data_IF_458133339132
#
_entry.id   IF_458133339132
#
_cell.length_a   1.000
_cell.length_b   1.000
_cell.length_c   1.000
_cell.angle_alpha   90.00
_cell.angle_beta   90.00
_cell.angle_gamma   90.00
#
_symmetry.space_group_name_H-M   'P 1'
#
loop_
_entity.id
_entity.type
_entity.pdbx_description
1 polymer ?
#
# COMPACT_ATOMS: atom_id res chain seq x y z
N UNK A 1 -22.25 4.66 -10.50
CA UNK A 1 -21.38 5.67 -10.71
C UNK A 1 -20.45 6.00 -11.90
N UNK A 2 -21.32 6.60 -12.78
CA UNK A 2 -21.18 6.63 -13.83
C UNK A 2 -19.53 7.42 -14.11
N UNK A 3 -18.69 6.95 -15.21
CA UNK A 3 -17.31 7.40 -15.02
C UNK A 3 -16.72 9.08 -15.75
N UNK A 4 -17.85 9.37 -16.39
CA UNK A 4 -18.05 10.53 -17.28
C UNK A 4 -18.41 11.37 -16.81
N UNK A 5 -19.47 11.70 -15.77
CA UNK A 5 -19.40 13.11 -15.23
C UNK A 5 -18.48 13.43 -14.26
N UNK A 6 -17.96 14.15 -14.31
CA UNK A 6 -17.01 14.93 -13.97
C UNK A 6 -17.30 16.36 -13.30
N UNK A 7 -17.81 16.71 -11.86
CA UNK A 7 -18.14 17.58 -11.22
C UNK A 7 -17.25 19.06 -11.79
N UNK A 8 -17.67 19.85 -11.65
CA UNK A 8 -17.23 21.15 -12.46
C UNK A 8 -18.01 22.14 -10.95
N UNK A 9 -16.92 22.91 -10.53
CA UNK A 9 -17.61 23.65 -9.99
C UNK A 9 -18.24 25.02 -10.94
N UNK A 10 -19.07 25.33 -10.93
CA UNK A 10 -19.89 26.89 -11.64
C UNK A 10 -18.79 28.26 -10.59
N UNK A 11 -18.24 28.10 -9.86
CA UNK A 11 -17.65 29.39 -9.40
C UNK A 11 -16.36 30.18 -10.41
N UNK A 12 -16.86 31.20 -10.53
CA UNK A 12 -15.92 31.83 -11.22
C UNK A 12 -14.44 32.51 -10.85
N UNK A 13 -13.82 31.39 -10.74
CA UNK A 13 -12.17 31.80 -10.44
C UNK A 13 -11.37 32.43 -10.91
N UNK A 14 -10.42 33.11 -10.41
CA UNK A 14 -9.51 33.53 -10.99
C UNK A 14 -8.24 32.25 -11.74
N UNK A 15 -7.56 32.67 -12.49
CA UNK A 15 -6.01 31.87 -12.52
C UNK A 15 -5.41 31.71 -11.21
N UNK A 16 -5.06 32.07 -10.29
CA UNK A 16 -4.50 31.63 -9.22
C UNK A 16 -5.41 31.22 -8.39
N UNK A 17 -6.46 31.14 -7.95
CA UNK A 17 -7.70 31.04 -7.61
C UNK A 17 -7.59 28.67 -8.24
N UNK A 18 -7.60 28.82 -9.30
CA UNK A 18 -8.11 27.68 -9.87
C UNK A 18 -6.97 26.90 -10.08
N UNK A 19 -5.35 27.18 -9.78
CA UNK A 19 -4.06 27.30 -9.44
C UNK A 19 -3.87 26.14 -8.12
N UNK A 20 -4.60 27.24 -7.34
CA UNK A 20 -4.57 26.55 -5.53
C UNK A 20 -5.62 25.95 -5.49
N UNK A 21 -6.86 25.90 -5.99
CA UNK A 21 -7.71 24.96 -6.00
C UNK A 21 -7.31 23.20 -6.65
N UNK A 22 -6.76 23.60 -7.64
CA UNK A 22 -5.79 22.18 -8.60
C UNK A 22 -5.35 21.69 -7.41
N UNK A 23 -4.40 22.46 -6.69
CA UNK A 23 -2.85 22.22 -5.88
C UNK A 23 -3.67 21.72 -4.42
N UNK A 24 -4.70 22.15 -4.08
CA UNK A 24 -4.93 22.00 -2.68
C UNK A 24 -6.01 20.21 -2.73
N UNK A 25 -6.15 20.03 -3.96
CA UNK A 25 -6.98 19.04 -4.50
C UNK A 25 -5.83 18.07 -4.47
N UNK A 26 -4.70 18.23 -4.93
CA UNK A 26 -3.49 17.30 -4.87
C UNK A 26 -3.28 17.27 -3.52
N UNK A 27 -2.82 17.88 -2.99
CA UNK A 27 -2.40 17.99 -1.25
C UNK A 27 -3.50 18.27 -0.21
N UNK A 28 -4.81 17.40 -0.53
CA UNK A 28 -5.59 16.88 0.21
C UNK A 28 -5.34 15.39 0.76
N UNK A 29 -4.22 15.35 1.89
CA UNK A 29 -3.40 14.37 2.24
C UNK A 29 -4.44 13.30 3.39
N UNK A 30 -4.42 12.29 3.37
CA UNK A 30 -5.01 11.65 4.59
C UNK A 30 -5.22 12.13 6.01
N UNK A 31 -4.51 12.94 6.22
CA UNK A 31 -4.16 13.43 7.74
C UNK A 31 -5.42 14.54 7.78
N UNK A 32 -5.36 15.16 6.45
CA UNK A 32 -6.46 16.64 6.40
C UNK A 32 -7.99 15.88 6.49
N UNK A 33 -7.73 14.29 5.74
CA UNK A 33 -9.23 14.23 4.90
C UNK A 33 -9.95 13.44 6.69
N UNK A 34 -8.81 13.00 7.31
CA UNK A 34 -9.30 11.99 8.70
C UNK A 34 -9.83 13.06 9.60
N UNK A 35 -8.94 14.58 10.00
CA UNK A 35 -9.47 15.20 10.81
C UNK A 35 -11.24 15.69 10.05
N UNK A 36 -11.02 16.21 8.91
CA UNK A 36 -12.24 16.57 8.51
C UNK A 36 -13.83 15.25 8.50
N UNK A 37 -13.19 14.18 8.72
CA UNK A 37 -14.08 12.71 8.91
C UNK A 37 -14.51 12.92 10.54
N UNK A 38 -13.78 13.20 11.47
CA UNK A 38 -13.42 13.05 12.58
C UNK A 38 -14.07 14.39 13.62
N UNK A 39 -14.38 15.85 12.58
CA UNK A 39 -14.91 17.05 12.88
C UNK A 39 -16.58 16.54 12.59
N UNK A 40 -16.87 16.29 11.07
CA UNK A 40 -18.20 15.50 10.41
C UNK A 40 -18.99 14.58 10.83
N UNK A 41 -18.43 13.72 11.67
CA UNK A 41 -18.82 12.37 12.29
C UNK A 41 -19.30 13.65 13.78
N UNK A 42 -18.71 13.97 14.56
CA UNK A 42 -19.15 14.53 15.76
C UNK A 42 -20.36 15.57 15.57
N UNK A 43 -20.15 16.42 14.69
CA UNK A 43 -21.23 17.03 14.53
C UNK A 43 -22.84 16.25 14.06
N UNK A 44 -22.68 15.47 13.31
CA UNK A 44 -23.77 14.67 12.80
C UNK A 44 -24.01 13.52 13.92
N UNK A 45 -23.44 13.26 14.25
CA UNK A 45 -23.72 12.51 16.09
C UNK A 45 -24.53 12.92 17.11
N UNK A 46 -23.91 14.67 17.09
CA UNK A 46 -24.86 15.50 17.52
C UNK A 46 -25.81 16.18 17.85
N UNK A 47 -26.31 15.67 15.78
CA UNK A 47 -27.53 15.79 15.12
C UNK A 47 -27.89 17.01 14.52
N UNK A 48 -26.45 17.74 14.35
CA UNK A 48 -26.45 18.68 13.43
C UNK A 48 -26.80 19.01 12.30
N UNK A 49 -27.21 19.46 11.17
CA UNK A 49 -27.74 19.38 10.09
C UNK A 49 -26.64 19.16 8.93
N UNK A 50 -26.55 18.36 7.83
CA UNK A 50 -25.50 17.90 7.36
C UNK A 50 -24.43 19.84 6.92
N UNK A 51 -25.41 20.35 6.20
CA UNK A 51 -25.04 21.98 5.50
C UNK A 51 -24.82 22.49 6.70
N UNK A 52 -24.99 22.53 8.35
CA UNK A 52 -24.78 23.25 9.20
C UNK A 52 -23.43 23.08 9.66
N UNK A 53 -23.29 21.57 9.35
CA UNK A 53 -21.83 20.66 9.69
C UNK A 53 -20.82 21.39 9.09
N UNK A 54 -20.98 21.21 7.84
CA UNK A 54 -20.16 21.64 6.67
C UNK A 54 -19.67 23.43 6.58
N UNK A 55 -20.57 24.18 7.17
CA UNK A 55 -20.44 25.07 7.16
C UNK A 55 -19.28 25.65 8.82
N UNK A 56 -20.13 24.97 10.15
CA UNK A 56 -19.32 25.11 11.00
C UNK A 56 -17.71 24.48 10.93
N UNK A 57 -17.24 23.52 9.99
CA UNK A 57 -15.66 22.91 9.69
C UNK A 57 -15.19 24.23 8.89
N UNK A 58 -15.80 25.04 7.86
CA UNK A 58 -15.66 25.74 7.43
C UNK A 58 -15.21 27.14 8.49
N UNK A 59 -15.96 27.81 8.78
CA UNK A 59 -15.78 28.65 9.81
C UNK A 59 -14.53 28.48 11.19
N UNK A 60 -14.45 27.53 11.45
CA UNK A 60 -13.71 27.03 12.46
C UNK A 60 -12.31 26.88 12.05
N UNK A 61 -12.23 26.14 10.71
CA UNK A 61 -11.06 26.53 10.21
C UNK A 61 -10.17 27.65 9.78
N UNK A 62 -11.56 28.45 9.21
CA UNK A 62 -11.08 29.56 8.22
C UNK A 62 -10.96 30.81 9.52
N UNK A 63 -10.78 30.66 10.48
CA UNK A 63 -11.39 31.88 11.27
C UNK A 63 -12.40 32.82 10.54
N UNK A 64 -13.61 32.00 10.54
CA UNK A 64 -14.92 32.83 10.59
C UNK A 64 -14.16 33.22 9.12
N UNK A 65 -13.90 33.19 8.04
CA UNK A 65 -13.30 33.64 6.96
C UNK A 65 -12.31 35.00 6.73
N UNK A 66 -11.38 34.92 7.79
CA UNK A 66 -10.30 35.96 8.11
C UNK A 66 -9.21 35.71 7.34
N UNK A 67 -8.88 34.23 7.69
CA UNK A 67 -7.89 32.87 7.29
C UNK A 67 -8.00 32.13 6.08
N UNK A 68 -6.96 31.30 4.72
CA UNK A 68 -7.38 30.97 4.01
C UNK A 68 -7.09 29.48 4.73
N UNK A 69 -7.80 28.56 4.14
CA UNK A 69 -7.71 27.27 4.57
C UNK A 69 -8.19 26.15 3.58
N UNK A 70 -7.65 25.10 3.12
CA UNK A 70 -7.63 23.92 2.45
C UNK A 70 -9.35 23.57 2.47
N UNK A 71 -10.17 23.54 3.93
CA UNK A 71 -11.28 23.06 3.68
C UNK A 71 -12.52 23.61 3.33
N UNK A 72 -11.96 25.12 3.11
CA UNK A 72 -12.89 26.16 2.44
C UNK A 72 -13.27 25.76 0.92
N UNK A 73 -12.09 25.22 0.17
CA UNK A 73 -12.68 24.70 -0.84
C UNK A 73 -13.73 23.94 -1.03
N UNK A 74 -13.47 23.01 -0.30
CA UNK A 74 -14.13 21.22 -0.34
C UNK A 74 -15.33 21.63 0.21
N UNK A 75 -15.35 22.90 1.18
CA UNK A 75 -17.07 22.99 1.64
C UNK A 75 -17.49 23.87 0.84
N UNK A 76 -17.10 24.90 0.38
CA UNK A 76 -18.10 25.55 -1.09
C UNK A 76 -18.48 24.80 -2.03
N UNK A 77 -17.66 23.56 -2.03
CA UNK A 77 -17.94 22.58 -3.43
C UNK A 77 -19.08 21.86 -2.94
N UNK A 78 -18.88 21.04 -1.87
CA UNK A 78 -19.66 20.32 -1.00
C UNK A 78 -21.42 21.10 -0.57
N UNK A 79 -21.26 22.39 -0.30
CA UNK A 79 -22.38 23.00 0.05
C UNK A 79 -22.90 23.04 -1.34
N UNK A 80 -22.47 23.54 -2.33
CA UNK A 80 -23.06 23.73 -4.27
C UNK A 80 -23.43 22.49 -4.32
N UNK A 81 -23.02 20.97 -4.02
CA UNK A 81 -23.54 20.04 -4.41
C UNK A 81 -24.67 19.32 -3.66
N UNK A 82 -24.51 19.96 -2.11
CA UNK A 82 -25.95 19.81 -1.71
C UNK A 82 -27.36 20.23 -2.10
N UNK A 83 -27.09 21.87 -2.72
CA UNK A 83 -27.86 22.35 -3.08
C UNK A 83 -28.58 22.06 -4.10
N UNK A 84 -27.60 22.10 -5.45
CA UNK A 84 -27.94 21.65 -6.80
C UNK A 84 -29.11 20.18 -6.77
N UNK A 85 -27.95 19.22 -6.27
CA UNK A 85 -28.83 17.73 -6.24
C UNK A 85 -28.96 17.20 -7.31
N UNK A 86 -28.35 17.88 -8.74
CA UNK A 86 -28.31 17.13 -9.95
C UNK A 86 -27.53 15.98 -10.31
N UNK A 87 -27.82 14.95 -11.31
CA UNK A 87 -27.08 14.11 -11.73
C UNK A 87 -25.54 15.08 -12.13
N UNK A 88 -24.45 14.28 -11.59
CA UNK A 88 -22.81 15.21 -12.20
C UNK A 88 -22.85 16.22 -11.24
N UNK A 89 -23.35 16.72 -10.49
CA UNK A 89 -23.21 18.07 -9.35
C UNK A 89 -24.00 17.37 -8.07
N UNK A 90 -23.90 16.03 -7.19
CA UNK A 90 -24.54 15.54 -6.20
C UNK A 90 -22.43 16.01 -5.15
N UNK A 91 -23.64 16.10 -3.98
CA UNK A 91 -22.59 15.60 -2.99
C UNK A 91 -21.84 14.42 -3.28
N UNK A 92 -22.10 13.24 -3.84
CA UNK A 92 -21.67 11.90 -4.36
C UNK A 92 -20.79 12.24 -5.14
N UNK A 93 -21.13 12.98 -6.02
CA UNK A 93 -20.07 13.59 -7.64
C UNK A 93 -19.02 14.64 -7.10
N UNK A 94 -19.31 15.35 -6.38
CA UNK A 94 -18.46 16.34 -5.22
C UNK A 94 -17.22 15.42 -4.38
N UNK A 95 -17.63 14.49 -4.18
CA UNK A 95 -16.44 13.67 -2.58
C UNK A 95 -15.58 12.86 -3.63
N UNK A 96 -16.34 11.83 -5.08
CA UNK A 96 -15.24 11.58 -5.96
C UNK A 96 -14.52 12.24 -6.63
N UNK A 97 -14.20 13.67 -6.33
CA UNK A 97 -13.29 14.62 -7.02
C UNK A 97 -12.62 14.89 -6.20
N UNK A 98 -12.46 15.01 -4.78
CA UNK A 98 -11.85 15.30 -3.57
C UNK A 98 -11.50 14.31 -2.43
N UNK A 99 -12.01 12.88 -2.72
CA UNK A 99 -11.36 12.07 -2.00
C UNK A 99 -11.29 10.69 -2.52
N UNK A 100 -9.86 9.52 -2.32
CA UNK A 100 -10.09 8.74 -2.83
C UNK A 100 -11.39 7.48 -2.98
N UNK A 101 -11.77 7.43 -4.28
CA UNK A 101 -13.08 6.27 -5.07
C UNK A 101 -14.11 5.73 -3.67
N UNK A 102 -12.50 4.63 -2.90
CA UNK A 102 -12.95 3.65 -1.80
C UNK A 102 -14.05 4.72 -0.70
N UNK A 103 -13.23 5.88 -0.31
CA UNK A 103 -13.88 6.67 0.84
C UNK A 103 -15.06 7.51 0.13
N UNK A 104 -14.97 7.60 -1.41
CA UNK A 104 -16.08 8.62 -1.46
C UNK A 104 -17.38 7.43 -1.75
N UNK A 105 -17.17 6.24 -2.27
CA UNK A 105 -18.18 5.22 -2.55
C UNK A 105 -18.63 4.66 -0.75
N UNK A 106 -18.31 5.12 0.02
CA UNK A 106 -18.80 4.42 1.55
C UNK A 106 -19.38 5.63 1.85
N UNK A 107 -19.33 7.19 1.79
CA UNK A 107 -19.73 8.13 2.25
C UNK A 107 -21.01 8.30 1.53
N UNK A 108 -21.20 7.95 0.57
CA UNK A 108 -22.45 7.81 -0.81
C UNK A 108 -22.84 6.87 0.26
N UNK A 109 -22.84 5.38 -0.05
CA UNK A 109 -23.56 4.28 0.54
C UNK A 109 -24.20 5.24 2.21
N UNK A 110 -23.58 5.44 2.74
CA UNK A 110 -23.50 6.10 4.38
C UNK A 110 -24.53 7.16 3.88
N UNK A 111 -24.61 8.28 2.89
CA UNK A 111 -25.75 9.18 2.44
C UNK A 111 -27.08 8.54 1.78
N UNK A 112 -26.85 7.62 1.27
CA UNK A 112 -28.25 6.86 1.01
C UNK A 112 -28.79 5.84 1.61
N UNK A 113 -28.20 5.26 3.27
CA UNK A 113 -28.44 4.47 3.73
C UNK A 113 -29.15 5.25 5.52
N UNK A 114 -28.71 6.87 5.15
CA UNK A 114 -28.49 7.42 6.18
C UNK A 114 -27.85 7.41 7.23
N UNK A 115 -27.02 6.24 7.17
CA UNK A 115 -25.89 6.03 7.78
C UNK A 115 -24.64 6.97 8.18
N UNK A 116 -24.28 8.27 7.66
CA UNK A 116 -23.16 9.15 7.71
C UNK A 116 -22.31 8.91 8.93
N UNK A 117 -22.76 8.95 9.62
CA UNK A 117 -21.72 9.44 11.00
C UNK A 117 -20.86 7.84 11.10
N UNK A 118 -21.69 6.49 10.45
CA UNK A 118 -21.17 4.88 10.14
C UNK A 118 -20.16 5.09 9.19
N UNK A 119 -20.30 5.87 8.28
CA UNK A 119 -19.55 5.74 6.92
C UNK A 119 -18.28 6.49 7.13
N UNK A 120 -18.41 7.64 7.90
CA UNK A 120 -17.60 8.61 8.42
C UNK A 120 -16.50 7.74 9.18
N UNK A 121 -16.34 7.32 10.18
CA UNK A 121 -15.60 6.06 11.36
C UNK A 121 -14.74 5.05 10.13
N UNK A 122 -15.78 4.56 9.08
CA UNK A 122 -15.57 3.30 8.47
C UNK A 122 -14.27 4.27 7.54
N UNK A 123 -14.40 5.64 6.71
CA UNK A 123 -13.65 5.77 6.00
C UNK A 123 -12.24 6.32 6.87
N UNK A 124 -12.69 6.69 8.22
CA UNK A 124 -10.90 7.10 8.87
C UNK A 124 -10.67 5.68 9.07
N UNK A 125 -11.29 4.43 9.24
CA UNK A 125 -10.41 3.42 9.54
C UNK A 125 -9.85 3.28 8.42
N UNK A 126 -9.95 2.96 7.22
CA UNK A 126 -9.31 2.79 6.06
C UNK A 126 -8.69 3.87 5.78
N UNK A 127 -8.36 4.81 6.32
CA UNK A 127 -7.54 5.72 5.60
C UNK A 127 -5.98 5.24 6.44
N UNK A 128 -6.35 4.80 7.86
CA UNK A 128 -5.14 4.41 9.10
C UNK A 128 -4.68 3.20 8.59
N UNK A 129 -5.52 2.08 8.38
CA UNK A 129 -5.20 0.99 8.00
C UNK A 129 -4.33 0.91 6.26
N UNK A 130 -4.32 1.74 5.73
CA UNK A 130 -3.65 2.53 4.12
C UNK A 130 -2.14 2.98 4.59
N UNK A 131 -2.72 3.58 5.49
CA UNK A 131 -1.32 4.51 6.15
C UNK A 131 -0.56 3.53 6.95
N UNK A 132 -0.83 2.96 7.77
CA UNK A 132 -0.84 1.92 8.44
C UNK A 132 0.66 0.69 7.38
N UNK A 133 -0.27 0.49 5.93
CA UNK A 133 0.52 -0.69 5.66
C UNK A 133 1.64 0.50 4.47
N UNK A 134 1.42 1.47 4.30
CA UNK A 134 2.66 2.30 3.81
C UNK A 134 3.30 2.56 4.35
N UNK A 135 3.56 2.95 5.40
CA UNK A 135 4.43 2.83 6.19
C UNK A 135 5.44 1.70 6.99
N UNK A 136 4.60 0.45 6.97
CA UNK A 136 5.74 -0.82 7.09
C UNK A 136 6.10 -1.35 5.93
N UNK A 137 5.52 -0.88 4.61
CA UNK A 137 5.91 -1.06 3.56
C UNK A 137 7.55 -0.06 3.11
N UNK A 138 7.12 0.58 3.04
CA UNK A 138 8.40 1.80 2.86
C UNK A 138 9.72 1.81 4.67
N UNK A 139 9.26 1.61 5.90
CA UNK A 139 9.95 1.42 6.54
C UNK A 139 11.03 -0.34 6.07
N UNK A 140 9.58 -1.31 5.77
CA UNK A 140 10.66 -3.04 5.20
C UNK A 140 11.65 -2.57 4.01
N UNK A 141 11.06 -1.58 3.52
CA UNK A 141 12.24 -1.07 1.83
C UNK A 141 13.04 -0.89 2.53
N UNK A 142 13.34 0.29 3.03
CA UNK A 142 14.10 1.07 3.26
C UNK A 142 16.03 -0.01 3.58
N UNK A 143 15.60 -0.99 4.86
CA UNK A 143 16.96 -1.82 4.90
C UNK A 143 17.12 -2.49 3.91
N UNK A 144 16.29 -3.08 3.26
CA UNK A 144 16.83 -4.21 2.23
C UNK A 144 17.35 -2.96 1.22
N UNK A 145 17.20 -1.70 0.95
CA UNK A 145 18.08 -0.98 -0.11
C UNK A 145 19.39 -0.42 0.67
N UNK A 146 19.33 -0.24 1.28
CA UNK A 146 20.68 -0.01 2.46
C UNK A 146 21.79 -1.06 2.52
N UNK A 147 20.88 -2.33 2.87
CA UNK A 147 22.28 -3.49 2.38
C UNK A 147 22.44 -3.70 0.86
N UNK A 148 21.58 -3.46 0.30
CA UNK A 148 22.03 -3.65 -1.39
C UNK A 148 23.20 -2.66 -1.95
N UNK A 149 22.91 -1.10 -1.20
CA UNK A 149 24.10 -0.20 -1.36
C UNK A 149 25.18 -0.56 -0.53
N UNK A 150 25.55 -0.82 0.42
CA UNK A 150 26.47 -1.07 1.05
C UNK A 150 27.00 -2.69 0.92
N UNK A 151 26.34 -3.74 0.64
CA UNK A 151 27.05 -4.63 -0.40
C UNK A 151 27.87 -4.30 -1.80
N UNK A 152 26.81 -3.69 -2.77
CA UNK A 152 26.97 -3.21 -3.54
C UNK A 152 28.56 -2.39 -3.45
N UNK A 153 28.78 -1.22 -2.63
CA UNK A 153 29.75 -0.75 -2.22
C UNK A 153 31.56 -1.29 -2.27
N UNK A 154 30.92 -2.27 -1.18
CA UNK A 154 31.69 -2.92 -0.46
C UNK A 154 32.35 -3.98 -1.70
N UNK A 155 32.04 -4.22 -2.68
CA UNK A 155 32.06 -5.32 -4.30
C UNK A 155 32.77 -4.07 -4.78
N UNK A 156 32.35 -3.10 -4.94
CA UNK A 156 33.18 -1.33 -6.19
C UNK A 156 34.25 -1.32 -5.55
N UNK A 157 34.36 -1.06 -3.56
CA UNK A 157 36.03 -0.95 -3.44
C UNK A 157 36.51 -1.99 -3.36
N UNK A 158 36.39 -3.49 -3.14
CA UNK A 158 37.07 -4.54 -4.25
C UNK A 158 37.92 -4.81 -5.21
N UNK A 159 37.09 -4.30 -6.31
CA UNK A 159 37.28 -4.36 -7.80
C UNK A 159 38.23 -2.82 -7.59
N UNK A 160 37.92 -1.97 -7.30
CA UNK A 160 38.30 -0.62 -7.68
C UNK A 160 39.26 -0.44 -7.37
N UNK A 161 39.45 -0.69 -5.97
CA UNK A 161 40.90 -0.36 -4.77
C UNK A 161 40.93 -1.66 -4.57
N UNK A 162 40.84 -2.36 -3.94
CA UNK A 162 41.68 -3.38 -3.05
C UNK A 162 42.61 -4.42 -3.80
N UNK A 163 41.87 -4.85 -4.68
CA UNK A 163 42.20 -5.79 -5.61
C UNK A 163 43.48 -5.26 -6.76
N UNK A 164 43.48 -4.07 -7.12
CA UNK A 164 44.05 -3.33 -7.85
C UNK A 164 45.57 -3.06 -6.59
N UNK A 165 45.47 -2.54 -5.92
CA UNK A 165 46.37 -2.03 -4.71
C UNK A 165 47.19 -3.44 -4.51
N UNK A 166 46.61 -4.42 -4.65
CA UNK A 166 47.63 -5.94 -3.52
C UNK A 166 48.22 -6.01 -5.14
N UNK A 167 47.77 -5.86 -6.59
CA UNK A 167 48.45 -6.91 -7.76
C UNK A 167 49.45 -5.84 -7.76
N UNK A 168 50.02 -4.81 -7.17
CA UNK A 168 51.35 -3.73 -7.36
C UNK A 168 51.76 -4.37 -6.33
N UNK A 169 51.47 -4.92 -5.58
CA UNK A 169 52.34 -5.45 -4.36
C UNK A 169 53.17 -7.41 -4.39
N UNK A 170 52.16 -7.65 -4.36
CA UNK A 170 51.96 -9.42 -5.27
C UNK A 170 51.32 -10.03 -6.47
N UNK A 171 52.34 -10.55 -7.24
CA UNK A 171 51.61 -10.99 -8.47
C UNK A 171 50.18 -12.12 -8.02
N UNK A 172 48.99 -11.28 -9.01
CA UNK A 172 47.99 -12.39 -9.05
C UNK A 172 47.68 -13.68 -8.92
N UNK A 173 48.94 -14.14 -10.03
CA UNK A 173 48.75 -15.96 -10.68
C UNK A 173 49.13 -16.57 -9.87
N UNK A 174 49.86 -15.85 -8.44
CA UNK A 174 50.17 -16.86 -7.59
C UNK A 174 49.07 -16.74 -5.91
N UNK A 175 47.96 -16.19 -6.21
CA UNK A 175 46.55 -16.21 -5.31
C UNK A 175 45.90 -17.02 -4.75
N UNK A 176 46.10 -17.86 -3.72
CA UNK A 176 45.55 -18.72 -3.24
C UNK A 176 44.68 -18.52 -1.87
N UNK A 177 43.54 -19.33 -1.48
CA UNK A 177 42.60 -19.19 -0.18
C UNK A 177 41.68 -17.65 -0.43
N UNK A 178 41.98 -16.78 0.79
CA UNK A 178 41.01 -15.65 0.77
C UNK A 178 41.81 -14.60 -0.46
N UNK A 179 42.96 -14.39 -0.74
CA UNK A 179 42.94 -13.99 -2.03
C UNK A 179 42.79 -13.94 -3.29
N UNK A 180 42.83 -15.43 -3.25
CA UNK A 180 42.09 -15.81 -4.72
C UNK A 180 40.65 -15.55 -4.80
N UNK A 181 39.82 -15.80 -3.58
CA UNK A 181 38.58 -15.67 -3.46
C UNK A 181 38.04 -14.29 -3.61
N UNK A 182 39.11 -13.25 -3.45
CA UNK A 182 38.75 -12.17 -3.45
C UNK A 182 39.04 -11.35 -4.74
N UNK A 183 40.19 -12.39 -5.61
CA UNK A 183 40.25 -12.02 -7.11
C UNK A 183 39.24 -12.60 -7.84
N UNK A 184 38.86 -13.66 -7.88
CA UNK A 184 37.69 -14.46 -8.29
C UNK A 184 36.17 -13.80 -8.12
N UNK A 185 36.20 -13.13 -7.20
CA UNK A 185 35.29 -12.29 -6.58
C UNK A 185 35.13 -11.04 -7.10
N UNK A 186 36.15 -10.57 -7.69
CA UNK A 186 36.18 -8.71 -8.18
C UNK A 186 36.76 -9.56 -9.32
N UNK A 187 36.56 -10.69 -10.23
CA UNK A 187 36.78 -10.53 -11.60
C UNK A 187 35.27 -10.93 -12.28
N UNK A 188 34.42 -11.51 -11.41
CA UNK A 188 32.88 -11.90 -11.65
C UNK A 188 32.36 -10.73 -11.51
N UNK A 189 32.11 -10.20 -10.80
CA UNK A 189 32.19 -8.48 -10.49
C UNK A 189 32.10 -7.79 -11.49
N UNK A 190 33.59 -7.58 -11.93
CA UNK A 190 34.01 -6.52 -13.14
C UNK A 190 33.25 -7.27 -14.70
N UNK A 191 33.09 -8.29 -14.84
CA UNK A 191 32.36 -8.90 -15.98
C UNK A 191 31.09 -8.86 -15.80
N UNK A 192 30.11 -9.33 -14.24
CA UNK A 192 28.93 -9.57 -14.66
C UNK A 192 28.19 -8.71 -13.69
N UNK A 193 28.78 -8.05 -12.86
CA UNK A 193 28.56 -6.78 -11.72
C UNK A 193 27.30 -5.36 -12.43
N UNK A 194 27.62 -5.17 -13.34
CA UNK A 194 26.67 -4.08 -14.23
C UNK A 194 25.19 -4.95 -14.61
N UNK A 195 25.67 -6.38 -15.37
CA UNK A 195 24.24 -7.31 -15.61
C UNK A 195 23.44 -7.59 -14.82
N UNK A 196 24.25 -7.73 -13.53
CA UNK A 196 23.38 -8.53 -12.38
C UNK A 196 22.76 -7.46 -11.71
N UNK A 197 23.26 -6.56 -11.54
CA UNK A 197 22.60 -5.35 -11.17
C UNK A 197 21.24 -5.10 -11.56
N UNK A 198 21.77 -4.64 -13.13
CA UNK A 198 20.31 -4.56 -13.99
C UNK A 198 19.50 -5.32 -13.98
N UNK A 199 19.73 -7.14 -13.78
CA UNK A 199 18.57 -8.17 -14.17
C UNK A 199 18.17 -7.75 -12.66
N UNK A 200 19.00 -7.37 -11.44
CA UNK A 200 17.70 -7.34 -9.94
C UNK A 200 17.30 -6.64 -10.53
N UNK A 201 17.30 -5.20 -10.28
CA UNK A 201 16.59 -4.34 -10.73
C UNK A 201 15.42 -3.85 -11.30
N UNK A 202 15.36 -4.88 -12.91
CA UNK A 202 14.49 -4.98 -14.04
C UNK A 202 13.67 -6.08 -13.35
N UNK A 203 14.00 -7.24 -12.35
CA UNK A 203 13.31 -8.73 -11.92
C UNK A 203 12.47 -7.87 -10.95
N UNK A 204 12.98 -6.95 -9.78
CA UNK A 204 12.21 -6.10 -8.90
C UNK A 204 10.84 -4.95 -9.72
N UNK A 205 11.32 -4.67 -10.43
CA UNK A 205 10.44 -3.30 -11.27
C UNK A 205 9.50 -4.29 -11.59
N UNK A 206 9.81 -5.61 -12.37
CA UNK A 206 8.69 -6.45 -13.29
C UNK A 206 7.86 -7.04 -12.45
N UNK A 207 8.48 -7.35 -10.25
CA UNK A 207 7.81 -7.80 -9.91
C UNK A 207 6.60 -6.99 -9.22
N UNK A 208 7.03 -5.71 -9.15
CA UNK A 208 6.15 -4.85 -8.32
C UNK A 208 5.74 -4.53 -9.55
N UNK A 209 5.42 -4.52 -10.53
CA UNK A 209 4.41 -4.23 -11.58
C UNK A 209 3.47 -5.14 -11.70
N UNK A 210 4.06 -6.39 -11.56
CA UNK A 210 3.38 -7.61 -11.93
C UNK A 210 1.95 -7.96 -10.91
N UNK A 211 2.45 -7.00 -9.51
CA UNK A 211 1.40 -7.40 -8.45
C UNK A 211 -0.07 -7.02 -8.90
N UNK A 212 -0.43 -5.81 -8.88
CA UNK A 212 -1.82 -4.79 -9.31
C UNK A 212 -2.46 -5.71 -10.67
N UNK A 213 -1.50 -6.10 -11.31
CA UNK A 213 -1.66 -5.94 -13.18
C UNK A 213 -1.82 -7.35 -13.36
N UNK A 214 -0.85 -8.15 -12.91
CA UNK A 214 -1.02 -9.49 -13.26
C UNK A 214 -2.67 -10.47 -13.05
N UNK A 215 -3.14 -11.10 -14.02
CA UNK A 215 -4.14 -11.98 -13.59
C UNK A 215 -4.34 -13.15 -14.40
N UNK A 216 -4.91 -14.05 -14.22
CA UNK A 216 -4.97 -15.61 -14.79
C UNK A 216 -4.29 -16.76 -13.97
N UNK A 217 -4.52 -17.76 -14.61
CA UNK A 217 -4.35 -19.34 -14.27
C UNK A 217 -2.79 -19.43 -13.50
N UNK A 218 -1.94 -19.01 -14.56
CA UNK A 218 -0.49 -18.86 -13.41
C UNK A 218 -0.16 -17.91 -12.42
N UNK A 219 -0.81 -16.83 -12.23
CA UNK A 219 -1.06 -16.21 -10.99
C UNK A 219 -1.16 -16.60 -9.98
N UNK A 220 -2.24 -17.69 -10.01
CA UNK A 220 -2.68 -18.58 -8.87
C UNK A 220 -1.99 -19.25 -8.09
N UNK A 221 -0.93 -19.66 -9.36
CA UNK A 221 0.67 -20.56 -8.41
C UNK A 221 1.41 -19.34 -7.59
N UNK A 222 1.80 -18.56 -8.20
CA UNK A 222 2.90 -17.65 -7.77
C UNK A 222 2.01 -16.81 -6.40
N UNK A 223 0.85 -16.35 -6.47
CA UNK A 223 -0.16 -16.24 -4.86
C UNK A 223 0.47 -17.49 -4.04
N UNK A 224 1.10 -17.84 -4.07
CA UNK A 224 1.73 -18.77 -3.24
C UNK A 224 3.46 -18.56 -2.80
N UNK A 225 4.30 -17.26 -3.63
CA UNK A 225 4.95 -17.19 -3.49
C UNK A 225 5.20 -15.86 -3.30
N UNK A 226 6.13 -15.64 -2.73
CA UNK A 226 6.52 -13.96 -2.08
C UNK A 226 7.59 -13.22 -3.51
N UNK A 227 7.04 -11.78 -3.75
CA UNK A 227 6.12 -11.21 -3.38
C UNK A 227 4.64 -11.22 -3.20
N UNK A 228 4.41 -11.85 -4.20
CA UNK A 228 2.51 -12.11 -4.42
C UNK A 228 2.05 -12.58 -3.49
N UNK A 229 2.15 -13.44 -2.61
CA UNK A 229 1.31 -14.35 -1.31
C UNK A 229 1.19 -12.90 -0.37
N UNK A 230 2.23 -11.78 -0.17
CA UNK A 230 2.03 -10.93 0.99
C UNK A 230 1.02 -9.68 0.25
N UNK A 231 0.85 -9.50 -1.13
CA UNK A 231 0.67 -8.41 -1.49
C UNK A 231 -0.96 -9.30 -1.91
N UNK A 232 -1.31 -10.82 -1.63
CA UNK A 232 -2.63 -11.43 -1.46
C UNK A 232 -3.34 -11.29 -0.58
N UNK A 233 -2.28 -11.25 0.81
CA UNK A 233 -2.99 -10.88 2.12
C UNK A 233 -3.23 -9.38 2.72
N UNK A 234 -2.40 -8.75 1.96
CA UNK A 234 -2.61 -7.38 2.19
C UNK A 234 -3.99 -7.06 1.84
N UNK A 235 -3.88 -7.27 0.41
CA UNK A 235 -5.45 -7.09 -0.16
C UNK A 235 -6.51 -7.64 0.31
N UNK A 236 -6.07 -9.18 0.86
CA UNK A 236 -7.46 -9.10 1.43
C UNK A 236 -7.71 -8.78 2.64
N UNK A 237 -6.77 -8.60 3.49
CA UNK A 237 -7.35 -7.81 4.89
C UNK A 237 -7.93 -6.40 4.28
N UNK A 238 -7.91 -5.78 3.54
CA UNK A 238 -8.42 -4.37 2.92
C UNK A 238 -9.68 -4.38 2.10
N UNK A 239 -9.80 -5.62 1.28
CA UNK A 239 -10.95 -5.59 0.93
C UNK A 239 -11.89 -6.69 1.97
N UNK A 240 -11.52 -7.13 3.24
CA UNK A 240 -12.35 -7.42 4.15
C UNK A 240 -13.03 -6.33 5.06
N UNK A 241 -12.18 -5.38 5.02
CA UNK A 241 -12.43 -4.27 5.57
C UNK A 241 -13.19 -3.34 5.31
N UNK A 242 -12.85 -2.71 3.82
CA UNK A 242 -14.21 -2.45 3.33
C UNK A 242 -15.65 -3.37 3.26
N UNK A 243 -15.61 -4.65 2.67
CA UNK A 243 -16.64 -5.29 2.88
C UNK A 243 -17.42 -5.15 4.22
N UNK A 244 -16.33 -5.41 5.44
CA UNK A 244 -17.50 -5.49 6.72
C UNK A 244 -18.07 -4.15 6.56
N UNK A 245 -17.29 -2.50 6.20
CA UNK A 245 -17.99 -1.35 6.29
C UNK A 245 -18.90 -1.17 5.66
N UNK A 246 -18.93 -1.68 4.29
CA UNK A 246 -20.25 -1.32 3.25
C UNK A 246 -21.61 -2.43 4.00
N UNK A 247 -21.07 -3.52 4.36
CA UNK A 247 -21.95 -4.22 4.80
C UNK A 247 -23.15 -3.69 6.08
N UNK A 248 -21.80 -3.12 7.43
CA UNK A 248 -22.61 -2.50 8.44
C UNK A 248 -23.13 -1.18 7.82
N UNK A 249 -22.64 -0.44 7.29
CA UNK A 249 -23.65 0.58 6.77
C UNK A 249 -24.73 0.17 6.21
N UNK A 250 -25.25 -0.45 5.72
CA UNK A 250 -26.67 -1.42 5.32
C UNK A 250 -26.55 -1.63 3.89
N UNK A 251 -25.46 -1.51 3.19
CA UNK A 251 -25.23 -1.69 1.61
C UNK A 251 -25.11 -3.51 1.35
N UNK A 252 -26.57 -3.69 0.42
CA UNK A 252 -26.46 -4.91 0.15
C UNK A 252 -25.16 -5.67 -0.55
N UNK A 253 -24.90 -6.90 -0.20
CA UNK A 253 -23.72 -7.58 -0.47
C UNK A 253 -23.13 -7.50 -1.82
N UNK A 254 -24.64 -8.03 -2.86
CA UNK A 254 -23.58 -7.98 -4.25
C UNK A 254 -23.70 -6.38 -4.82
N UNK A 255 -24.10 -5.54 -3.99
CA UNK A 255 -23.79 -3.83 -4.52
C UNK A 255 -22.31 -3.75 -3.79
N UNK A 256 -22.44 -3.79 -2.59
CA UNK A 256 -20.79 -3.78 -2.04
C UNK A 256 -19.75 -4.20 -3.02
N UNK A 257 -19.77 -5.61 -3.50
CA UNK A 257 -18.43 -6.28 -4.22
C UNK A 257 -19.16 -5.36 -5.74
N UNK A 258 -19.98 -5.04 -6.02
CA UNK A 258 -19.88 -3.87 -7.05
C UNK A 258 -19.47 -2.62 -7.01
N UNK A 259 -18.95 -2.12 -6.05
CA UNK A 259 -18.65 -0.87 -5.53
C UNK A 259 -17.18 -1.12 -5.61
N UNK A 260 -16.80 -2.22 -5.14
CA UNK A 260 -15.40 -2.56 -4.68
C UNK A 260 -14.85 -2.86 -5.94
N UNK A 261 -15.81 -3.52 -7.32
CA UNK A 261 -14.86 -4.09 -8.60
C UNK A 261 -14.37 -2.40 -9.31
N UNK A 262 -15.24 -1.72 -8.85
CA UNK A 262 -15.10 -0.67 -9.98
C UNK A 262 -13.59 0.25 -9.83
N UNK A 263 -13.37 -0.11 -8.41
CA UNK A 263 -11.62 0.59 -8.32
C UNK A 263 -10.64 -0.25 -7.90
N UNK A 264 -11.03 -1.56 -7.58
CA UNK A 264 -10.14 -2.83 -7.78
C UNK A 264 -9.03 -2.78 -8.51
N UNK A 265 -7.60 -2.98 -8.32
CA UNK A 265 -6.72 -3.12 -9.18
C UNK A 265 -7.16 -4.67 -10.01
N UNK A 266 -6.55 -4.81 -11.29
CA UNK A 266 -7.19 -6.12 -12.32
C UNK A 266 -6.85 -7.53 -11.29
N UNK A 267 -5.76 -7.42 -10.80
CA UNK A 267 -5.99 -8.42 -10.35
C UNK A 267 -7.08 -8.68 -8.88
N UNK A 268 -7.33 -7.84 -8.14
CA UNK A 268 -8.87 -7.51 -7.15
C UNK A 268 -9.81 -8.00 -7.94
N UNK A 269 -9.97 -7.41 -9.09
CA UNK A 269 -11.52 -7.23 -10.03
C UNK A 269 -11.57 -8.78 -10.17
N UNK A 270 -10.31 -9.67 -10.60
CA UNK A 270 -11.21 -11.06 -11.47
C UNK A 270 -11.51 -11.99 -10.44
N UNK A 271 -10.90 -11.19 -8.75
CA UNK A 271 -11.88 -12.07 -7.92
C UNK A 271 -12.71 -11.84 -7.28
N UNK A 272 -13.38 -10.46 -7.36
CA UNK A 272 -15.05 -10.09 -7.36
C UNK A 272 -15.40 -10.53 -8.14
N UNK A 273 -15.65 -10.37 -9.17
CA UNK A 273 -16.12 -10.99 -10.41
C UNK A 273 -16.47 -12.62 -10.85
N UNK A 274 -15.41 -13.20 -10.36
CA UNK A 274 -15.44 -14.73 -9.85
C UNK A 274 -16.47 -14.67 -8.89
N UNK A 275 -16.32 -14.17 -7.72
CA UNK A 275 -17.33 -14.42 -6.50
C UNK A 275 -18.78 -13.20 -6.81
N UNK A 276 -18.97 -12.43 -7.71
CA UNK A 276 -19.98 -11.93 -8.23
C UNK A 276 -20.98 -12.94 -8.97
N UNK A 277 -19.91 -13.47 -9.85
CA UNK A 277 -20.51 -14.82 -10.79
C UNK A 277 -21.29 -15.91 -9.89
N UNK A 278 -20.67 -16.32 -8.77
CA UNK A 278 -20.98 -17.06 -7.98
C UNK A 278 -22.72 -16.72 -7.44
N UNK A 279 -21.91 -15.22 -6.74
CA UNK A 279 -23.57 -14.38 -5.55
C UNK A 279 -24.97 -14.71 -6.80
N UNK A 280 -24.48 -14.71 -8.21
CA UNK A 280 -25.61 -14.85 -8.99
C UNK A 280 -26.20 -15.54 -9.44
N UNK A 281 -25.80 -16.88 -8.83
CA UNK A 281 -26.01 -18.61 -9.04
C UNK A 281 -27.13 -18.46 -7.36
N UNK A 282 -27.01 -17.24 -6.77
CA UNK A 282 -27.59 -17.89 -5.64
C UNK A 282 -27.17 -18.47 -3.88
N UNK A 283 -25.61 -17.95 -3.93
CA UNK A 283 -25.26 -18.22 -3.26
C UNK A 283 -24.50 -17.13 -2.11
N UNK A 284 -24.64 -17.46 -0.78
CA UNK A 284 -24.45 -16.30 -0.50
C UNK A 284 -23.17 -15.59 -0.24
N UNK A 285 -22.36 -14.38 0.04
CA UNK A 285 -21.02 -13.67 -0.26
C UNK A 285 -20.29 -14.93 0.48
N UNK A 286 -20.13 -15.43 1.78
CA UNK A 286 -19.27 -15.93 2.40
C UNK A 286 -18.92 -17.30 1.35
N UNK A 287 -20.08 -18.17 0.86
CA UNK A 287 -19.85 -19.26 0.21
C UNK A 287 -19.47 -19.34 -1.29
N UNK A 288 -20.07 -17.60 -1.99
CA UNK A 288 -19.19 -17.35 -3.16
C UNK A 288 -17.82 -17.28 -3.33
N UNK A 289 -16.94 -16.61 -2.31
CA UNK A 289 -15.56 -16.66 -1.88
C UNK A 289 -15.08 -17.72 -1.51
N UNK A 290 -15.80 -18.84 -1.16
CA UNK A 290 -15.05 -19.85 -1.06
C UNK A 290 -15.25 -20.95 -2.12
N UNK A 291 -15.97 -20.71 -3.36
CA UNK A 291 -16.41 -21.34 -4.46
C UNK A 291 -15.74 -20.98 -5.61
N UNK A 292 -15.01 -19.37 -5.96
CA UNK A 292 -14.34 -18.99 -6.81
C UNK A 292 -13.34 -19.46 -7.20
N UNK A 293 -12.64 -20.26 -6.01
CA UNK A 293 -11.34 -20.93 -6.86
C UNK A 293 -10.09 -20.07 -6.55
N UNK A 294 -9.99 -19.18 -5.85
CA UNK A 294 -8.76 -18.55 -5.72
C UNK A 294 -8.26 -18.34 -4.26
N UNK A 295 -9.26 -19.10 -3.48
CA UNK A 295 -8.60 -19.03 -1.66
C UNK A 295 -8.52 -17.63 -1.28
N UNK A 296 -9.33 -16.55 -1.39
CA UNK A 296 -8.76 -15.32 -1.28
C UNK A 296 -10.23 -14.55 -0.53
N UNK A 297 -10.18 -13.71 0.92
CA UNK A 297 -9.27 -13.37 1.57
C UNK A 297 -8.66 -13.94 1.87
N UNK A 298 -8.71 -15.40 2.74
CA UNK A 298 -8.47 -16.33 3.61
C UNK A 298 -9.47 -17.11 3.98
N UNK A 299 -9.07 -18.30 4.39
CA UNK A 299 -10.46 -19.33 4.39
C UNK A 299 -11.36 -19.10 5.58
N UNK A 300 -10.46 -19.00 6.47
CA UNK A 300 -10.72 -17.86 8.09
C UNK A 300 -11.50 -17.13 7.50
N UNK A 301 -11.49 -15.91 6.76
CA UNK A 301 -12.24 -14.96 6.90
C UNK A 301 -13.70 -15.29 6.01
N UNK A 302 -13.33 -16.44 4.82
CA UNK A 302 -14.97 -16.07 4.35
C UNK A 302 -15.52 -17.25 5.59
N UNK A 303 -15.08 -18.36 6.42
CA UNK A 303 -15.97 -18.66 7.40
C UNK A 303 -16.65 -17.54 8.26
N UNK A 304 -15.55 -16.56 8.82
CA UNK A 304 -15.94 -14.99 9.55
C UNK A 304 -17.30 -14.46 8.60
N UNK A 305 -17.28 -14.55 7.47
CA UNK A 305 -18.53 -13.76 6.28
C UNK A 305 -19.27 -14.93 6.16
N UNK A 306 -19.69 -15.85 6.14
CA UNK A 306 -20.55 -16.86 6.20
C UNK A 306 -21.58 -16.63 7.63
N UNK A 307 -20.68 -16.28 8.83
CA UNK A 307 -21.17 -15.97 9.95
C UNK A 307 -22.21 -14.23 9.93
N UNK A 308 -21.96 -13.87 9.03
CA UNK A 308 -23.04 -12.95 8.26
C UNK A 308 -24.19 -12.68 8.55
N UNK A 309 -24.57 -14.37 7.93
CA UNK A 309 -26.56 -13.92 7.93
C UNK A 309 -27.19 -14.57 9.21
N UNK A 310 -26.50 -14.30 10.19
CA UNK A 310 -27.05 -14.41 11.88
C UNK A 310 -27.09 -13.23 12.71
N UNK A 311 -26.48 -12.16 11.82
CA UNK A 311 -27.48 -10.71 12.43
C UNK A 311 -26.51 -9.53 12.81
N UNK A 312 -26.76 -8.52 13.79
CA UNK A 312 -26.64 -7.51 14.54
C UNK A 312 -25.33 -7.47 14.98
N UNK A 313 -23.81 -7.06 14.39
CA UNK A 313 -22.57 -7.30 14.88
C UNK A 313 -21.22 -7.65 14.24
N UNK A 314 -21.90 -8.72 12.94
CA UNK A 314 -21.14 -9.25 12.32
C UNK A 314 -19.96 -8.66 11.42
N UNK A 315 -20.71 -7.10 11.04
CA UNK A 315 -19.57 -6.56 10.39
C UNK A 315 -18.52 -5.45 10.88
N UNK A 316 -18.70 -5.42 12.28
CA UNK A 316 -17.90 -5.22 13.35
C UNK A 316 -16.96 -6.15 13.64
N UNK A 317 -17.22 -7.50 13.97
CA UNK A 317 -16.80 -8.44 14.32
C UNK A 317 -15.74 -9.39 13.05
N UNK A 318 -15.73 -8.04 11.05
CA UNK A 318 -15.15 -8.41 10.30
C UNK A 318 -14.30 -7.71 9.95
N UNK A 319 -14.74 -6.42 10.52
CA UNK A 319 -13.46 -5.22 10.43
C UNK A 319 -12.64 -5.35 11.53
N UNK A 320 -12.99 -5.78 12.72
CA UNK A 320 -11.81 -6.58 13.62
C UNK A 320 -11.05 -7.44 13.31
N UNK A 321 -11.58 -8.39 12.88
CA UNK A 321 -10.67 -9.74 12.12
C UNK A 321 -9.79 -9.05 11.31
N UNK A 322 -10.01 -8.37 10.09
CA UNK A 322 -9.37 -7.34 8.84
C UNK A 322 -8.35 -6.81 9.95
N UNK A 323 -8.42 -6.12 11.14
CA UNK A 323 -7.49 -5.51 11.26
C UNK A 323 -6.61 -6.14 12.15
N UNK A 324 -6.86 -7.43 12.88
CA UNK A 324 -6.15 -7.98 13.35
C UNK A 324 -5.11 -9.00 12.30
N UNK A 325 -5.97 -9.32 11.42
CA UNK A 325 -5.03 -10.15 10.27
C UNK A 325 -4.18 -9.63 9.72
N UNK A 326 -4.38 -7.99 9.01
CA UNK A 326 -3.59 -6.84 9.30
C UNK A 326 -1.70 -6.89 9.84
N UNK A 327 -2.51 -7.31 11.27
CA UNK A 327 -1.34 -6.84 11.98
C UNK A 327 -0.36 -8.31 12.31
N UNK A 328 -1.28 -9.13 12.07
CA UNK A 328 -0.31 -10.17 12.16
C UNK A 328 0.48 -10.77 10.68
N UNK A 329 -0.46 -9.90 9.47
CA UNK A 329 0.59 -10.06 8.26
C UNK A 329 1.46 -8.92 8.26
N UNK A 330 1.36 -7.73 9.19
CA UNK A 330 2.50 -7.15 8.97
C UNK A 330 4.09 -7.41 10.04
N UNK A 331 3.28 -8.16 11.18
CA UNK A 331 4.39 -9.04 11.94
C UNK A 331 5.06 -10.22 11.42
N UNK A 332 4.36 -10.49 10.63
CA UNK A 332 4.87 -12.03 9.69
C UNK A 332 6.19 -11.64 8.77
N UNK A 333 5.71 -10.45 8.37
CA UNK A 333 6.78 -9.36 7.16
C UNK A 333 7.98 -8.91 7.60
N UNK A 334 7.87 -8.26 9.37
CA UNK A 334 8.63 -7.66 10.06
C UNK A 334 9.82 -8.79 10.45
N UNK A 335 9.19 -9.58 10.92
CA UNK A 335 10.01 -11.19 11.03
C UNK A 335 10.93 -11.94 9.95
N UNK A 336 10.42 -11.89 8.90
CA UNK A 336 10.55 -12.46 7.66
C UNK A 336 12.21 -11.42 7.62
N UNK A 337 11.81 -10.03 7.11
CA UNK A 337 12.43 -8.86 6.72
C UNK A 337 13.88 -8.81 7.93
N UNK A 338 13.31 -9.12 9.42
CA UNK A 338 14.45 -9.07 10.36
C UNK A 338 15.85 -10.49 9.72
N UNK A 339 14.89 -11.63 9.63
CA UNK A 339 15.71 -12.72 9.21
C UNK A 339 16.64 -12.06 7.65
N UNK A 340 16.42 -11.88 6.91
CA UNK A 340 16.95 -11.56 5.38
C UNK A 340 18.13 -10.45 6.22
N UNK A 341 17.60 -9.69 6.88
CA UNK A 341 18.68 -8.26 7.45
C UNK A 341 19.66 -9.23 8.45
N UNK A 342 19.51 -9.91 9.38
CA UNK A 342 20.33 -10.93 9.84
C UNK A 342 21.41 -11.63 8.95
N UNK A 343 20.97 -12.08 8.39
CA UNK A 343 21.64 -13.16 7.04
C UNK A 343 22.55 -12.07 6.17
N UNK A 344 21.84 -10.88 5.80
CA UNK A 344 23.03 -9.85 5.17
C UNK A 344 24.14 -9.43 5.82
N UNK A 345 23.66 -9.01 7.38
CA UNK A 345 24.62 -8.77 8.30
C UNK A 345 26.06 -9.71 8.11
N UNK A 346 25.38 -11.13 8.57
CA UNK A 346 26.33 -11.92 8.33
C UNK A 346 27.26 -11.96 7.46
N UNK A 347 27.06 -11.81 5.91
CA UNK A 347 27.52 -11.76 5.16
C UNK A 347 28.54 -10.31 4.80
N UNK A 348 27.84 -9.46 5.11
CA UNK A 348 28.71 -8.31 5.40
C UNK A 348 29.97 -8.60 6.19
N UNK A 349 29.93 -9.07 7.10
CA UNK A 349 30.84 -9.62 8.65
C UNK A 349 32.02 -10.17 8.00
N UNK A 350 31.43 -11.50 7.22
CA UNK A 350 31.87 -12.42 6.55
C UNK A 350 32.95 -11.72 5.54
N UNK A 351 32.95 -10.79 4.39
CA UNK A 351 33.60 -9.88 4.07
C UNK A 351 34.06 -9.45 4.65
N UNK A 352 34.06 -8.54 5.46
CA UNK A 352 35.35 -7.76 6.14
C UNK A 352 36.33 -8.70 6.78
N UNK A 353 35.63 -9.90 7.37
CA UNK A 353 36.57 -11.00 8.00
C UNK A 353 37.55 -11.84 6.84
N UNK A 354 37.24 -12.15 5.22
CA UNK A 354 38.07 -12.36 3.92
C UNK A 354 38.84 -10.90 4.14
N UNK A 355 38.53 -9.68 4.54
CA UNK A 355 39.52 -8.68 4.22
C UNK A 355 41.04 -8.92 5.16
N UNK A 356 40.76 -9.17 6.06
CA UNK A 356 41.38 -9.05 7.45
C UNK A 356 42.27 -10.33 6.99
N UNK A 357 41.70 -11.64 6.74
CA UNK A 357 42.33 -12.82 5.88
C UNK A 357 43.42 -12.79 4.97
N UNK A 358 42.95 -11.65 3.76
CA UNK A 358 43.97 -11.43 2.78
C UNK A 358 44.69 -10.42 3.37
N UNK A 359 44.52 -9.40 4.52
CA UNK A 359 45.76 -9.24 4.90
C UNK A 359 46.84 -9.60 5.73
N UNK A 360 46.36 -10.55 6.47
CA UNK A 360 47.36 -11.61 7.43
C UNK A 360 48.16 -12.63 6.32
N UNK A 361 46.99 -13.08 5.08
CA UNK A 361 48.09 -13.81 4.58
C UNK A 361 49.39 -13.06 3.54
N UNK A 362 49.06 -11.75 3.00
CA UNK A 362 49.87 -10.99 2.73
C UNK A 362 51.09 -11.02 3.52
N UNK A 363 51.11 -10.50 4.92
CA UNK A 363 52.02 -10.63 6.02
C UNK A 363 52.57 -11.60 6.08
N UNK A 364 52.40 -12.89 6.18
CA UNK A 364 52.57 -14.08 5.94
C UNK A 364 53.55 -14.77 5.08
N UNK A 365 52.91 -14.44 3.10
CA UNK A 365 53.63 -14.07 2.16
C UNK A 365 54.89 -13.63 2.21
N UNK A 366 54.87 -11.92 2.57
CA UNK A 366 55.71 -11.02 2.32
C UNK A 366 56.95 -11.43 3.68
N UNK A 367 56.95 -12.50 4.93
CA UNK A 367 57.57 -12.57 5.93
C UNK A 367 58.67 -13.85 5.69
N UNK A 368 58.23 -14.49 4.53
CA UNK A 368 58.64 -15.73 3.79
C UNK A 368 59.80 -15.20 3.13
N UNK A 369 59.40 -14.08 2.70
CA UNK A 369 60.41 -13.83 1.19
C UNK A 369 62.00 -12.70 2.00
N UNK A 370 61.97 -12.48 2.76
CA UNK A 370 63.44 -12.07 3.61
C UNK A 370 63.75 -12.66 4.87
N UNK A 371 63.67 -14.11 4.31
CA UNK A 371 64.60 -15.08 5.36
C UNK A 371 65.67 -15.65 4.34
#
# INVERSE_FOLDING_TARGET
MSRNLRFRTERGMSLFERCRYHAVRLTFTGAHRQVFYENMRFLLENRKPLDISLKMIGDVHTSFGEKWHPYRELIEDCLEGLSDNTPGRSLSDVLAIWVPYEEAALITAGIRTGRIPVSLLQADKLIRARQRILNQVVFASVYPLVLVVLGGSLLGVNNLALVPMLSNISDPAGWTGALGFMKDLSDWTAQWGPAAAFSTAALLVASLWSLPRWRGRLRRIADNFLPWSLYKDLQGAVFLMNTGALLGAGVPELEALELLNGFAPPWLQERIEAAMDAMSEGNSLGMALRECGYDFPSREAVNYLSLLDDGKGSAEMISNYADRWLEQTLKRVARRANTIKFLSMLMILGFFALIILMIMQLQDTGSFNLR
#
